data_IF_420051190739
#
_entry.id   IF_420051190739
#
_cell.length_a   1.000
_cell.length_b   1.000
_cell.length_c   1.000
_cell.angle_alpha   90.00
_cell.angle_beta   90.00
_cell.angle_gamma   90.00
#
_symmetry.space_group_name_H-M   'P 1'
#
loop_
_entity.id
_entity.type
_entity.pdbx_description
1 polymer ?
#
# COMPACT_ATOMS: atom_id res chain seq x y z
N UNK A 1 -19.96 12.99 -3.14
CA UNK A 1 -18.53 13.46 -2.80
C UNK A 1 -18.10 13.33 -4.12
N UNK A 2 -17.40 14.18 -5.09
CA UNK A 2 -17.02 13.88 -6.64
C UNK A 2 -15.33 13.99 -6.68
N UNK A 3 -14.54 12.71 -6.50
CA UNK A 3 -13.14 12.94 -7.06
C UNK A 3 -13.54 13.35 -8.45
N UNK A 4 -12.23 14.27 -9.05
CA UNK A 4 -12.74 14.93 -10.47
C UNK A 4 -12.03 13.96 -11.12
N UNK A 5 -11.67 13.82 -12.69
CA UNK A 5 -11.18 12.39 -12.86
C UNK A 5 -10.13 13.66 -13.16
N UNK A 6 -8.58 12.46 -14.16
CA UNK A 6 -7.21 12.69 -14.07
C UNK A 6 -7.59 13.26 -15.62
N UNK A 7 -6.34 14.78 -16.36
CA UNK A 7 -6.83 14.82 -17.64
C UNK A 7 -6.39 13.78 -18.23
N UNK A 8 -7.59 14.10 -19.49
CA UNK A 8 -6.83 13.26 -20.90
C UNK A 8 -5.69 12.96 -21.49
N UNK A 9 -5.05 13.92 -21.81
CA UNK A 9 -4.08 14.08 -22.35
C UNK A 9 -3.17 15.72 -22.21
N UNK A 10 -2.51 15.66 -20.95
CA UNK A 10 -1.37 16.34 -21.13
C UNK A 10 -0.12 16.65 -21.51
N UNK A 11 0.34 17.62 -22.44
CA UNK A 11 2.10 17.37 -22.77
C UNK A 11 2.96 16.94 -21.93
N UNK A 12 3.50 15.73 -22.35
CA UNK A 12 4.74 15.03 -21.21
C UNK A 12 5.97 16.02 -21.59
N UNK A 13 7.13 16.46 -21.10
CA UNK A 13 7.88 16.85 -21.68
C UNK A 13 9.17 16.27 -22.21
N UNK A 14 9.42 16.27 -23.56
CA UNK A 14 10.65 15.75 -24.43
C UNK A 14 11.43 14.82 -23.26
N UNK A 15 12.32 13.92 -23.31
CA UNK A 15 13.21 13.19 -22.46
C UNK A 15 12.79 12.70 -21.69
N UNK A 16 11.40 12.57 -21.41
CA UNK A 16 10.71 11.66 -20.47
C UNK A 16 10.99 10.13 -20.88
N UNK A 17 11.55 9.69 -19.33
CA UNK A 17 11.64 7.84 -19.93
C UNK A 17 10.49 7.47 -19.35
N UNK A 18 10.07 6.11 -20.00
CA UNK A 18 9.48 5.24 -19.63
C UNK A 18 10.17 4.23 -19.48
N UNK A 19 9.60 3.65 -18.13
CA UNK A 19 10.71 2.57 -17.14
C UNK A 19 9.89 1.43 -16.80
N UNK A 20 9.75 0.76 -17.34
CA UNK A 20 8.35 -1.07 -16.55
C UNK A 20 9.01 -0.87 -14.97
N UNK A 21 7.59 -1.00 -14.73
CA UNK A 21 7.64 -0.72 -12.98
C UNK A 21 8.19 -2.38 -12.57
N UNK A 22 8.71 -2.58 -11.17
CA UNK A 22 9.89 -3.43 -10.86
C UNK A 22 9.01 -4.39 -10.13
N UNK A 23 7.69 -4.40 -10.11
CA UNK A 23 6.93 -5.45 -10.67
C UNK A 23 6.20 -6.39 -11.92
N UNK A 24 6.75 -5.83 -12.94
CA UNK A 24 6.37 -6.74 -14.22
C UNK A 24 7.48 -7.45 -14.48
N UNK A 25 7.32 -8.80 -15.22
CA UNK A 25 7.90 -9.95 -15.74
C UNK A 25 7.93 -9.85 -17.36
N UNK A 26 9.08 -9.08 -17.44
CA UNK A 26 9.00 -9.71 -19.30
C UNK A 26 9.25 -11.23 -19.67
N UNK A 27 8.04 -12.23 -20.66
CA UNK A 27 8.68 -13.32 -21.41
C UNK A 27 8.39 -13.30 -22.73
N UNK A 28 9.33 -12.91 -23.49
CA UNK A 28 9.11 -12.38 -24.76
C UNK A 28 8.78 -11.34 -24.96
N UNK A 29 7.70 -11.36 -26.08
CA UNK A 29 6.56 -10.37 -26.21
C UNK A 29 5.78 -10.00 -25.13
N UNK A 30 5.41 -10.78 -23.97
CA UNK A 30 4.47 -10.94 -23.02
C UNK A 30 4.98 -10.06 -22.02
N UNK A 31 3.91 -9.06 -21.28
CA UNK A 31 4.82 -8.71 -20.24
C UNK A 31 3.55 -9.05 -18.88
N UNK A 32 3.82 -9.16 -17.93
CA UNK A 32 2.88 -9.59 -16.66
C UNK A 32 3.40 -9.10 -15.52
N UNK A 33 2.39 -8.06 -14.96
CA UNK A 33 2.71 -7.58 -13.71
C UNK A 33 1.28 -6.02 -13.49
N UNK A 34 1.85 -5.04 -13.18
CA UNK A 34 1.23 -3.93 -12.93
C UNK A 34 0.26 -4.01 -11.64
N UNK A 35 -0.57 -2.62 -11.70
CA UNK A 35 -1.55 -3.04 -10.49
C UNK A 35 -3.14 -2.00 -11.38
N UNK A 36 -4.22 -2.85 -11.61
CA UNK A 36 -4.03 -4.13 -11.21
C UNK A 36 -3.24 -5.76 -11.91
N UNK A 37 -3.10 -6.82 -11.60
CA UNK A 37 -2.55 -7.77 -12.75
C UNK A 37 -2.69 -7.78 -13.62
N UNK A 38 -1.89 -7.62 -14.87
CA UNK A 38 -2.56 -7.26 -16.11
C UNK A 38 -1.52 -8.23 -16.96
N UNK A 39 -1.85 -8.89 -18.30
CA UNK A 39 -1.20 -9.73 -19.33
C UNK A 39 -1.33 -9.28 -20.36
N UNK A 40 -0.05 -8.54 -20.83
CA UNK A 40 0.23 -7.23 -22.34
C UNK A 40 0.74 -7.97 -23.54
N UNK A 41 0.51 -8.29 -24.71
CA UNK A 41 1.26 -8.67 -25.79
C UNK A 41 1.71 -7.63 -26.47
N UNK A 42 2.99 -7.30 -26.21
CA UNK A 42 3.65 -6.36 -27.10
C UNK A 42 4.10 -6.77 -28.44
N UNK A 43 3.62 -5.63 -29.60
CA UNK A 43 4.40 -6.27 -31.16
C UNK A 43 5.91 -6.09 -31.38
N UNK A 44 5.84 -6.62 -32.23
CA UNK A 44 7.52 -6.68 -32.81
C UNK A 44 8.27 -5.01 -32.60
N UNK A 45 7.76 -3.76 -32.69
CA UNK A 45 8.23 -2.81 -32.16
C UNK A 45 8.49 -2.02 -31.24
N UNK A 46 7.42 -2.74 -30.09
CA UNK A 46 7.10 -1.99 -28.36
C UNK A 46 8.24 -3.48 -28.25
N UNK A 47 8.58 -4.88 -28.41
CA UNK A 47 9.57 -5.84 -27.99
C UNK A 47 11.05 -5.08 -28.26
N UNK A 48 11.34 -4.51 -29.26
CA UNK A 48 12.86 -3.78 -29.90
C UNK A 48 12.88 -2.81 -28.99
N UNK A 49 11.82 -1.87 -28.51
CA UNK A 49 12.05 -0.61 -27.33
C UNK A 49 12.09 -0.95 -25.83
N UNK A 50 11.87 -1.59 -25.95
CA UNK A 50 11.81 -2.56 -24.46
C UNK A 50 12.56 -3.21 -24.17
N UNK A 51 13.96 -3.03 -25.09
CA UNK A 51 14.90 -4.49 -24.58
C UNK A 51 15.69 -4.33 -23.22
N UNK A 52 15.89 -2.88 -23.50
CA UNK A 52 16.49 -2.34 -21.92
C UNK A 52 16.03 -2.38 -20.63
N UNK A 53 14.54 -2.78 -20.82
CA UNK A 53 13.08 -2.36 -19.94
C UNK A 53 12.91 -0.73 -19.35
N UNK A 54 13.16 0.15 -20.99
CA UNK A 54 12.81 1.56 -20.69
C UNK A 54 13.41 2.16 -21.83
N UNK A 55 12.18 3.38 -22.39
CA UNK A 55 12.53 3.97 -23.57
C UNK A 55 12.42 5.13 -23.38
N UNK A 56 12.54 6.09 -23.91
CA UNK A 56 12.93 7.74 -23.88
C UNK A 56 11.87 8.29 -24.96
N UNK A 57 10.57 9.44 -24.58
CA UNK A 57 9.27 10.06 -25.59
C UNK A 57 10.48 10.62 -26.49
N UNK A 58 9.94 10.76 -27.43
CA UNK A 58 10.95 11.50 -28.76
C UNK A 58 10.16 12.35 -29.76
N UNK A 59 8.58 12.68 -28.93
CA UNK A 59 7.53 13.30 -29.63
C UNK A 59 6.87 12.58 -30.28
N UNK A 60 7.34 11.67 -30.93
CA UNK A 60 6.21 10.51 -32.03
C UNK A 60 5.17 9.98 -31.29
N UNK A 61 4.11 10.13 -31.96
CA UNK A 61 2.57 9.32 -31.49
C UNK A 61 2.69 8.24 -31.47
N UNK A 62 3.44 7.44 -32.17
CA UNK A 62 3.91 5.96 -31.91
C UNK A 62 4.23 5.71 -30.05
N UNK A 63 5.43 6.20 -29.78
CA UNK A 63 5.95 6.00 -28.40
C UNK A 63 5.08 6.47 -27.20
N UNK A 64 4.62 7.67 -27.49
CA UNK A 64 3.41 8.03 -27.08
C UNK A 64 2.65 7.54 -26.36
N UNK A 65 1.79 6.88 -27.86
CA UNK A 65 0.60 6.01 -27.65
C UNK A 65 1.26 4.87 -26.70
N UNK A 66 2.42 4.38 -27.13
CA UNK A 66 2.29 2.88 -26.05
C UNK A 66 2.86 3.32 -24.61
N UNK A 67 3.54 4.20 -24.43
CA UNK A 67 3.56 4.99 -23.11
C UNK A 67 2.00 5.05 -22.14
N UNK A 68 1.50 5.61 -22.75
CA UNK A 68 0.00 6.03 -22.59
C UNK A 68 -0.59 4.21 -22.11
N UNK A 69 -0.53 3.21 -22.74
CA UNK A 69 -0.88 2.10 -22.72
C UNK A 69 -0.12 1.09 -21.87
N UNK A 70 0.87 1.31 -21.50
CA UNK A 70 1.65 0.92 -20.75
C UNK A 70 1.25 1.18 -19.19
N UNK A 71 1.01 3.12 -18.95
CA UNK A 71 1.07 3.49 -17.82
C UNK A 71 0.12 3.60 -17.60
N UNK A 72 -1.10 3.54 -18.39
CA UNK A 72 -2.68 3.35 -18.06
C UNK A 72 -2.69 2.05 -17.50
N UNK A 73 -1.70 0.89 -18.16
CA UNK A 73 -1.86 -0.68 -17.61
C UNK A 73 -1.58 -0.86 -15.98
N UNK A 74 -1.07 0.22 -15.95
CA UNK A 74 -0.29 0.00 -14.50
C UNK A 74 1.34 -0.69 -14.75
N UNK A 75 2.08 -1.21 -15.97
CA UNK A 75 3.11 -2.03 -16.25
C UNK A 75 4.23 -0.91 -16.30
N UNK A 76 3.98 0.25 -16.07
CA UNK A 76 5.24 1.34 -16.46
C UNK A 76 5.18 2.61 -15.78
N UNK A 77 5.81 3.54 -15.51
CA UNK A 77 5.96 4.63 -15.23
C UNK A 77 6.48 5.82 -16.26
N UNK A 78 6.36 6.78 -15.79
CA UNK A 78 6.99 8.10 -16.34
C UNK A 78 7.93 8.14 -15.36
N UNK A 79 9.16 8.85 -15.47
CA UNK A 79 10.32 8.79 -15.03
C UNK A 79 10.95 10.13 -15.75
N UNK A 80 11.04 11.57 -14.79
CA UNK A 80 11.82 12.71 -15.47
C UNK A 80 13.13 12.38 -15.59
N UNK A 81 13.80 12.78 -16.53
CA UNK A 81 15.31 12.81 -16.41
C UNK A 81 15.90 13.50 -15.90
N UNK A 82 15.49 14.56 -15.39
CA UNK A 82 15.85 15.75 -14.21
C UNK A 82 14.32 16.29 -13.60
N UNK A 83 14.35 16.25 -12.51
CA UNK A 83 13.02 16.08 -11.47
C UNK A 83 13.42 17.78 -11.36
N UNK A 84 12.06 18.37 -11.74
CA UNK A 84 11.78 19.68 -11.18
C UNK A 84 12.13 20.13 -9.98
N UNK A 85 12.96 21.09 -9.42
CA UNK A 85 13.27 21.71 -7.75
C UNK A 85 12.21 21.92 -7.40
N UNK A 86 11.82 21.31 -5.91
CA UNK A 86 10.05 21.32 -5.45
C UNK A 86 10.97 22.90 -4.62
N UNK A 87 9.92 23.50 -4.83
CA UNK A 87 9.86 24.89 -4.70
C UNK A 87 8.51 25.37 -4.08
N UNK A 88 8.16 26.79 -4.46
CA UNK A 88 6.65 27.52 -3.92
C UNK A 88 5.67 26.43 -4.19
N UNK A 89 5.91 25.61 -5.01
CA UNK A 89 4.50 24.80 -5.74
C UNK A 89 3.88 23.84 -4.63
N UNK A 90 4.67 23.27 -3.87
CA UNK A 90 4.33 22.77 -2.38
C UNK A 90 4.20 23.47 -1.37
N UNK A 91 3.18 22.61 -0.59
CA UNK A 91 2.87 23.29 0.80
C UNK A 91 2.57 22.15 1.63
N UNK A 92 3.67 22.00 2.57
CA UNK A 92 3.63 20.83 3.84
C UNK A 92 2.96 20.96 4.95
N UNK A 93 1.86 20.22 5.17
CA UNK A 93 1.17 20.20 6.16
C UNK A 93 1.49 18.73 7.42
N UNK A 94 1.40 19.46 8.52
CA UNK A 94 1.69 19.20 9.82
C UNK A 94 0.67 18.88 10.58
N UNK A 95 -0.44 17.76 10.47
CA UNK A 95 -0.90 17.54 11.79
C UNK A 95 -0.39 17.21 12.88
N UNK A 96 -0.82 18.01 14.35
CA UNK A 96 -0.15 18.05 15.85
C UNK A 96 -1.58 18.24 16.56
N UNK A 97 -0.98 17.18 17.76
CA UNK A 97 -2.06 17.28 18.82
C UNK A 97 -0.71 17.18 20.01
N UNK A 98 -0.53 18.27 21.17
CA UNK A 98 0.79 18.07 22.51
C UNK A 98 1.97 17.76 21.80
N UNK A 99 2.46 17.83 20.53
CA UNK A 99 3.68 16.90 19.67
C UNK A 99 4.59 17.67 19.17
N UNK A 100 5.01 19.05 20.38
CA UNK A 100 5.98 19.63 19.87
C UNK A 100 7.45 19.69 19.13
N UNK A 101 7.95 18.31 20.68
CA UNK A 101 9.30 17.89 19.83
C UNK A 101 9.45 16.86 18.65
N UNK A 102 8.30 16.27 18.31
CA UNK A 102 7.85 15.43 16.89
C UNK A 102 8.04 16.79 15.72
N UNK A 103 7.32 17.84 15.49
CA UNK A 103 7.06 18.62 14.85
C UNK A 103 8.83 19.57 15.17
N UNK A 104 8.84 19.79 15.75
CA UNK A 104 10.59 20.21 16.09
C UNK A 104 11.64 19.88 15.07
N UNK A 105 11.42 18.32 15.14
CA UNK A 105 12.26 17.02 14.75
C UNK A 105 12.04 16.76 13.03
N UNK A 106 11.22 17.09 13.07
CA UNK A 106 10.76 17.24 11.65
C UNK A 106 10.89 18.33 10.96
N UNK A 107 10.93 19.50 11.27
CA UNK A 107 10.82 20.75 10.52
C UNK A 107 12.48 21.50 10.80
N UNK A 108 13.28 20.47 11.62
CA UNK A 108 15.14 20.47 11.46
C UNK A 108 15.57 20.14 10.01
N UNK A 109 14.46 19.24 9.58
CA UNK A 109 14.67 18.63 8.53
C UNK A 109 14.28 19.08 6.89
N UNK A 110 13.57 20.00 7.18
CA UNK A 110 12.41 20.65 6.14
C UNK A 110 13.41 22.34 6.27
N UNK A 111 13.86 22.39 7.34
CA UNK A 111 13.93 24.46 7.66
C UNK A 111 14.62 24.93 6.08
N UNK A 112 14.11 25.98 5.60
CA UNK A 112 14.37 27.04 4.69
C UNK A 112 14.49 26.56 3.32
N UNK A 113 13.69 25.09 3.10
CA UNK A 113 13.65 24.74 2.23
C UNK A 113 11.94 24.61 1.25
N UNK A 114 11.42 24.86 2.17
CA UNK A 114 9.98 24.60 1.22
C UNK A 114 8.92 25.53 3.05
N UNK A 115 7.54 26.02 1.72
CA UNK A 115 6.67 26.23 3.07
C UNK A 115 5.78 25.27 3.69
N UNK A 116 6.13 25.45 4.88
CA UNK A 116 5.57 24.65 6.37
C UNK A 116 4.37 25.21 6.95
N UNK A 117 3.10 24.18 6.93
CA UNK A 117 2.11 24.90 7.67
C UNK A 117 2.10 24.12 8.89
N UNK A 118 1.75 24.21 10.23
CA UNK A 118 1.36 23.10 10.93
C UNK A 118 0.38 22.93 11.63
N UNK A 119 -0.61 22.29 11.88
CA UNK A 119 -1.94 22.23 12.11
C UNK A 119 -2.14 21.87 13.69
N UNK A 120 -2.44 22.92 14.16
CA UNK A 120 -2.38 22.31 15.63
C UNK A 120 -4.26 22.12 15.62
N UNK A 121 -3.98 20.36 15.98
CA UNK A 121 -5.79 19.99 16.24
C UNK A 121 -6.36 20.27 17.95
N UNK A 122 -6.36 21.19 17.95
CA UNK A 122 -6.69 22.03 19.30
C UNK A 122 -5.87 20.92 20.78
N UNK A 123 -4.55 21.57 20.61
CA UNK A 123 -4.37 21.35 21.98
C UNK A 123 -4.30 21.68 23.02
N UNK A 124 -4.28 21.01 24.44
CA UNK A 124 -4.54 21.72 25.29
C UNK A 124 -3.88 23.31 25.41
N UNK A 125 -2.43 22.56 25.56
CA UNK A 125 -1.40 24.10 25.30
C UNK A 125 -0.92 24.11 24.11
N UNK A 126 -1.25 25.08 23.40
CA UNK A 126 -0.62 25.39 22.26
C UNK A 126 0.74 26.20 22.21
N UNK A 127 1.25 26.70 22.96
CA UNK A 127 2.57 27.36 23.25
C UNK A 127 3.86 26.23 22.93
N UNK A 128 4.08 24.87 23.23
CA UNK A 128 5.04 24.38 22.91
C UNK A 128 4.81 24.21 21.00
N UNK A 129 4.23 23.84 20.54
CA UNK A 129 4.54 23.83 19.33
C UNK A 129 4.12 24.95 18.40
N UNK A 130 3.43 26.26 18.98
CA UNK A 130 3.91 27.53 18.39
C UNK A 130 4.97 27.87 18.44
N UNK A 131 5.75 27.84 19.26
CA UNK A 131 6.99 27.91 19.85
C UNK A 131 8.29 27.34 18.47
N UNK A 132 7.85 25.56 18.63
CA UNK A 132 8.61 24.64 17.87
C UNK A 132 8.09 25.23 16.21
N UNK A 133 7.42 25.82 15.66
CA UNK A 133 6.87 26.22 13.75
C UNK A 133 7.75 27.59 14.04
N UNK A 134 7.83 28.35 14.81
CA UNK A 134 8.12 29.83 14.87
C UNK A 134 9.70 29.93 14.77
N UNK A 135 10.49 28.76 15.32
CA UNK A 135 12.37 28.64 15.88
C UNK A 135 12.16 27.89 14.22
N UNK A 136 11.43 27.35 13.26
CA UNK A 136 11.63 26.68 11.76
C UNK A 136 11.27 28.19 10.41
N UNK A 137 10.50 28.62 11.44
CA UNK A 137 9.72 30.04 10.20
C UNK A 137 8.87 29.25 9.76
N UNK A 138 8.05 28.20 10.24
CA UNK A 138 6.97 27.70 9.79
C UNK A 138 4.94 28.35 10.33
N UNK A 139 4.53 28.58 9.78
CA UNK A 139 3.42 28.48 9.67
C UNK A 139 2.33 27.90 10.84
N UNK A 140 1.27 28.40 11.93
CA UNK A 140 0.82 27.10 12.58
C UNK A 140 -1.06 27.78 12.30
N UNK A 141 -1.72 26.66 11.73
CA UNK A 141 -3.07 27.20 11.92
C UNK A 141 -3.74 25.85 12.91
N UNK A 142 -4.64 27.04 14.07
CA UNK A 142 -5.11 26.49 15.12
C UNK A 142 -6.58 26.24 14.74
N UNK A 143 -7.27 24.78 15.29
CA UNK A 143 -8.22 24.48 15.20
C UNK A 143 -9.17 24.90 16.40
N UNK A 144 -10.37 25.02 16.74
CA UNK A 144 -11.11 25.40 17.97
C UNK A 144 -11.44 24.22 18.46
N UNK A 145 -11.72 23.57 17.72
CA UNK A 145 -12.00 21.92 18.34
C UNK A 145 -10.75 20.65 17.66
N UNK A 146 -10.86 19.46 18.57
CA UNK A 146 -10.37 18.56 18.55
C UNK A 146 -11.16 17.47 16.76
N UNK A 147 -10.69 17.69 15.60
CA UNK A 147 -11.41 17.05 14.68
C UNK A 147 -10.84 15.84 13.91
N UNK A 148 -9.64 15.42 14.83
CA UNK A 148 -8.90 14.03 14.29
C UNK A 148 -7.81 14.20 13.11
N UNK A 149 -7.21 13.22 12.93
CA UNK A 149 -5.72 13.71 11.90
C UNK A 149 -6.41 13.55 10.61
N UNK A 150 -7.77 13.41 10.08
CA UNK A 150 -8.08 13.61 8.53
C UNK A 150 -9.01 14.94 8.78
N UNK A 151 -9.19 15.22 10.02
CA UNK A 151 -9.91 16.60 9.97
C UNK A 151 -8.73 17.93 9.86
N UNK A 152 -7.91 17.67 11.14
CA UNK A 152 -6.49 18.36 10.27
C UNK A 152 -5.93 18.49 9.15
N UNK A 153 -5.71 17.45 8.55
CA UNK A 153 -5.07 17.43 7.24
C UNK A 153 -6.24 17.98 6.34
N UNK A 154 -7.76 17.84 6.24
CA UNK A 154 -8.15 18.60 5.85
C UNK A 154 -8.71 20.02 5.33
N UNK A 155 -8.71 20.89 7.04
CA UNK A 155 -8.10 22.26 7.11
C UNK A 155 -6.60 22.68 6.82
N UNK A 156 -5.55 21.74 6.51
CA UNK A 156 -4.49 22.23 5.48
C UNK A 156 -4.93 22.07 4.10
N UNK A 157 -5.58 20.95 4.05
CA UNK A 157 -6.11 21.35 2.40
C UNK A 157 -6.34 22.38 1.94
N UNK A 158 -7.50 22.88 2.84
CA UNK A 158 -8.06 23.98 2.20
C UNK A 158 -7.04 25.17 2.57
N UNK A 159 -6.14 25.29 3.14
CA UNK A 159 -5.11 26.07 3.03
C UNK A 159 -4.23 25.90 2.09
N UNK A 160 -3.89 24.64 1.77
CA UNK A 160 -3.12 24.73 0.24
C UNK A 160 -3.74 24.96 -1.25
N UNK A 161 -5.15 25.30 -0.64
CA UNK A 161 -5.99 25.75 -2.09
C UNK A 161 -6.02 27.18 -2.00
N UNK A 162 -6.10 27.56 -1.26
CA UNK A 162 -5.97 28.99 -0.33
C UNK A 162 -5.16 30.32 -0.80
N UNK A 163 -3.66 29.33 -0.77
CA UNK A 163 -2.15 29.56 -1.16
C UNK A 163 -1.95 29.31 -2.38
N UNK A 164 -2.73 28.75 -3.69
CA UNK A 164 -2.30 28.02 -4.39
C UNK A 164 -1.79 27.11 -4.99
N UNK A 165 -1.19 26.28 -3.89
CA UNK A 165 -0.13 25.29 -3.86
C UNK A 165 -0.63 24.25 -5.06
N UNK A 166 0.53 24.37 -5.91
CA UNK A 166 -0.46 22.73 -7.17
C UNK A 166 0.03 21.74 -6.15
N UNK A 167 0.89 20.67 -5.02
CA UNK A 167 0.57 19.79 -4.44
C UNK A 167 0.59 19.69 -2.85
N UNK A 168 0.17 19.08 -2.23
CA UNK A 168 0.25 19.17 -0.98
C UNK A 168 1.06 18.07 -0.07
N UNK A 169 1.92 18.03 0.35
CA UNK A 169 2.58 17.26 1.57
C UNK A 169 2.17 16.85 2.93
N UNK A 170 1.18 15.71 2.97
CA UNK A 170 0.98 15.53 4.88
C UNK A 170 1.91 14.61 4.51
N UNK A 171 2.70 15.08 6.15
CA UNK A 171 3.60 14.30 6.98
C UNK A 171 3.10 14.18 8.50
N UNK A 172 3.25 13.18 9.10
CA UNK A 172 2.76 13.09 10.57
C UNK A 172 3.67 13.67 11.40
N UNK A 173 3.61 14.51 12.66
CA UNK A 173 4.77 14.80 13.68
C UNK A 173 5.58 13.99 13.98
N UNK A 174 5.07 12.73 14.04
CA UNK A 174 6.28 11.52 14.06
C UNK A 174 7.06 11.14 13.47
N UNK A 175 6.86 11.52 11.83
CA UNK A 175 7.84 11.36 11.08
C UNK A 175 8.65 12.31 10.67
N UNK A 176 10.28 11.78 9.83
CA UNK A 176 11.21 12.90 9.65
C UNK A 176 11.19 12.20 8.38
N UNK A 177 11.27 13.20 7.33
CA UNK A 177 11.36 13.11 5.81
C UNK A 177 12.56 14.72 5.27
N UNK A 178 13.36 14.15 4.59
CA UNK A 178 14.10 15.16 3.94
C UNK A 178 13.67 16.29 3.06
N UNK A 179 14.07 17.09 2.27
CA UNK A 179 13.97 18.26 1.38
C UNK A 179 14.27 17.53 0.21
N UNK A 180 15.55 16.35 -0.12
CA UNK A 180 15.72 14.91 -0.80
C UNK A 180 14.52 13.97 -1.23
N UNK A 181 14.08 13.75 -0.17
CA UNK A 181 12.90 13.21 -0.12
C UNK A 181 11.65 13.10 -1.03
N UNK A 182 11.71 14.64 -0.94
CA UNK A 182 10.68 14.97 -1.25
C UNK A 182 10.86 15.66 -2.77
N UNK A 183 12.21 16.27 -2.96
CA UNK A 183 11.73 16.07 -4.80
C UNK A 183 12.45 15.42 -5.31
N UNK A 184 12.20 13.91 -4.64
CA UNK A 184 11.96 12.54 -5.45
C UNK A 184 10.78 12.20 -4.97
N UNK A 185 10.06 12.46 -4.40
CA UNK A 185 8.37 12.07 -4.54
C UNK A 185 7.99 13.63 -5.65
N UNK A 186 8.40 14.45 -5.88
CA UNK A 186 7.54 15.79 -6.78
C UNK A 186 8.12 15.49 -8.10
N UNK A 187 9.21 14.59 -8.16
CA UNK A 187 9.78 14.08 -9.42
C UNK A 187 8.46 12.80 -9.81
N UNK A 188 8.00 12.30 -9.24
CA UNK A 188 6.85 11.29 -9.89
C UNK A 188 5.53 11.78 -10.56
N UNK A 189 5.02 13.02 -10.32
CA UNK A 189 4.01 14.12 -10.96
C UNK A 189 4.32 14.42 -11.77
N UNK A 190 5.85 14.14 -12.84
CA UNK A 190 6.16 14.55 -13.94
C UNK A 190 4.73 13.49 -14.61
N UNK A 191 4.29 12.33 -14.28
CA UNK A 191 2.98 12.02 -14.61
C UNK A 191 1.49 12.50 -14.13
N UNK A 192 0.83 12.88 -15.40
CA UNK A 192 -0.24 13.91 -15.32
C UNK A 192 -1.31 13.37 -14.55
N UNK A 193 -2.14 12.23 -14.53
CA UNK A 193 -2.86 11.08 -14.20
C UNK A 193 -2.04 10.68 -12.92
N UNK A 194 -1.34 10.97 -11.83
CA UNK A 194 -0.83 10.52 -10.69
C UNK A 194 -1.44 11.69 -9.63
N UNK A 195 -2.02 11.19 -8.88
CA UNK A 195 -2.77 12.29 -7.84
C UNK A 195 -2.00 12.15 -6.45
N UNK A 196 -1.09 10.65 -6.44
CA UNK A 196 -0.59 10.52 -4.83
C UNK A 196 0.72 10.24 -5.32
N UNK A 197 1.75 10.24 -4.19
CA UNK A 197 3.18 9.37 -4.01
C UNK A 197 3.14 9.33 -2.64
N UNK A 198 3.94 7.89 -2.33
CA UNK A 198 4.13 7.81 -0.68
C UNK A 198 5.66 7.44 -0.63
N UNK A 199 6.23 8.00 0.08
CA UNK A 199 7.68 6.93 0.26
C UNK A 199 7.66 5.56 0.99
N UNK A 200 8.70 4.73 1.15
CA UNK A 200 8.87 3.78 2.07
C UNK A 200 9.17 4.40 3.44
N UNK A 201 8.19 4.03 4.22
CA UNK A 201 8.54 4.60 5.98
C UNK A 201 8.99 3.43 6.69
N UNK A 202 9.88 3.63 7.21
CA UNK A 202 11.34 3.14 8.09
C UNK A 202 11.13 3.31 9.07
N UNK A 203 11.42 2.44 10.01
CA UNK A 203 11.71 3.14 11.63
C UNK A 203 12.54 3.70 11.71
N UNK A 204 12.81 5.45 12.74
CA UNK A 204 13.55 6.25 13.25
C UNK A 204 14.65 5.65 13.81
N UNK A 205 14.47 4.65 14.79
CA UNK A 205 15.09 3.76 15.27
C UNK A 205 14.58 2.46 15.43
N UNK A 206 15.90 1.39 14.42
CA UNK A 206 15.59 0.02 14.06
C UNK A 206 16.22 -0.73 15.03
N UNK A 207 16.82 -0.25 16.22
CA UNK A 207 17.58 -1.20 17.58
C UNK A 207 17.08 -1.17 18.74
N UNK A 208 17.27 -1.34 19.38
CA UNK A 208 16.50 -1.94 20.81
C UNK A 208 15.68 -2.77 21.29
N UNK A 209 14.42 -2.55 21.60
CA UNK A 209 13.71 -3.92 22.22
C UNK A 209 13.25 -5.03 21.17
N UNK A 210 12.65 -6.16 21.55
CA UNK A 210 12.74 -7.10 20.70
C UNK A 210 11.45 -6.45 19.61
N UNK A 211 10.23 -6.00 20.02
CA UNK A 211 9.32 -5.04 19.54
C UNK A 211 9.54 -4.16 18.51
N UNK A 212 10.74 -3.27 18.69
CA UNK A 212 10.97 -2.58 17.85
C UNK A 212 12.08 -2.63 16.41
N UNK A 213 12.43 -4.10 16.81
CA UNK A 213 13.34 -4.70 15.71
C UNK A 213 12.31 -5.82 14.81
N UNK A 214 11.09 -5.98 15.61
CA UNK A 214 9.91 -6.56 15.00
C UNK A 214 9.28 -5.65 13.79
N UNK A 215 8.98 -4.14 14.59
CA UNK A 215 8.26 -3.16 13.74
C UNK A 215 9.36 -2.60 12.79
N UNK A 216 10.45 -2.85 12.78
CA UNK A 216 11.38 -2.29 11.34
C UNK A 216 11.29 -3.50 10.26
N UNK A 217 10.63 -4.41 10.19
CA UNK A 217 10.38 -5.50 9.36
C UNK A 217 8.82 -5.49 8.75
N UNK A 218 8.21 -5.30 10.20
CA UNK A 218 6.93 -6.03 9.44
C UNK A 218 5.74 -4.50 10.31
N UNK A 219 6.48 -3.38 9.99
CA UNK A 219 5.44 -2.20 10.20
C UNK A 219 4.43 -2.53 9.55
N UNK A 220 3.13 -1.89 9.52
CA UNK A 220 1.94 -1.60 8.82
C UNK A 220 2.39 -0.38 7.99
N UNK A 221 2.85 0.65 8.29
CA UNK A 221 3.53 1.50 7.41
C UNK A 221 4.80 1.58 5.65
N UNK A 222 5.59 0.46 6.43
CA UNK A 222 6.37 -0.01 5.40
C UNK A 222 5.40 -1.28 4.55
N UNK A 223 5.86 -0.54 2.84
CA UNK A 223 4.75 -1.44 1.87
C UNK A 223 5.62 -2.21 1.23
N UNK A 224 7.34 -2.43 1.60
CA UNK A 224 8.13 -3.22 1.72
C UNK A 224 9.71 -2.43 0.07
N UNK A 225 10.15 -3.04 -0.05
CA UNK A 225 11.45 -2.53 -0.63
C UNK A 225 10.97 -2.14 -2.22
N UNK A 226 10.43 -2.77 -2.72
CA UNK A 226 9.91 -2.56 -4.47
C UNK A 226 8.50 -0.87 -4.31
N UNK A 227 9.26 -0.12 -5.39
CA UNK A 227 8.33 1.03 -6.04
C UNK A 227 7.20 0.01 -6.43
N UNK A 228 5.47 0.66 -6.54
CA UNK A 228 4.30 0.01 -7.26
C UNK A 228 3.36 1.16 -7.38
N UNK A 229 2.80 0.91 -8.29
CA UNK A 229 1.06 1.10 -8.63
C UNK A 229 0.10 0.74 -7.11
N UNK A 230 -0.79 1.65 -6.75
CA UNK A 230 -0.98 1.40 -5.63
C UNK A 230 -2.75 1.18 -6.20
N UNK A 231 -3.37 0.10 -5.80
CA UNK A 231 -4.56 -0.51 -6.25
C UNK A 231 -4.68 -0.86 -4.88
N UNK A 232 -6.33 -1.59 -5.04
CA UNK A 232 -7.40 -2.74 -4.30
C UNK A 232 -7.17 -3.72 -4.90
N UNK A 233 -6.71 -5.13 -3.78
CA UNK A 233 -6.13 -6.29 -4.26
C UNK A 233 -5.28 -6.77 -4.78
N UNK A 234 -4.13 -5.54 -4.55
CA UNK A 234 -2.81 -5.57 -5.03
C UNK A 234 -1.82 -5.52 -4.44
N UNK A 235 -0.69 -5.99 -4.70
CA UNK A 235 0.66 -5.92 -3.22
C UNK A 235 0.92 -4.71 -2.44
N UNK A 236 0.55 -3.65 -3.31
CA UNK A 236 0.63 -2.78 -2.64
C UNK A 236 -1.47 -1.87 -2.60
N UNK A 237 -2.08 -2.06 -1.40
CA UNK A 237 -3.24 -1.73 -2.02
C UNK A 237 -3.70 -0.37 -1.23
N UNK A 238 -2.75 0.09 -0.59
CA UNK A 238 -2.76 1.75 -0.17
C UNK A 238 -1.65 2.24 0.43
N UNK A 239 -1.16 3.31 0.13
CA UNK A 239 0.21 4.13 1.22
C UNK A 239 -0.94 5.08 2.00
N UNK A 240 -0.02 5.05 3.44
CA UNK A 240 -0.41 5.36 4.69
C UNK A 240 0.05 7.27 4.53
N UNK A 241 -1.01 7.73 5.02
CA UNK A 241 -1.09 9.04 4.93
C UNK A 241 -0.14 10.00 6.15
N UNK A 242 0.92 8.34 6.94
CA UNK A 242 1.79 9.24 7.46
C UNK A 242 3.10 10.25 6.57
N UNK A 243 3.15 9.61 5.64
CA UNK A 243 3.83 10.72 5.03
C UNK A 243 3.15 10.71 3.14
N UNK A 244 2.69 11.23 2.77
CA UNK A 244 1.70 11.62 0.81
C UNK A 244 2.23 12.48 0.56
N UNK A 245 2.37 12.64 -0.67
CA UNK A 245 3.00 14.05 -1.47
C UNK A 245 1.20 13.63 -2.38
N UNK A 246 0.65 15.16 -2.96
CA UNK A 246 -0.65 15.16 -3.08
C UNK A 246 -0.75 15.90 -4.27
N UNK A 247 -1.02 15.80 -5.31
CA UNK A 247 -1.87 17.05 -6.19
C UNK A 247 -3.03 17.31 -5.79
N UNK A 248 -3.29 18.98 -5.47
CA UNK A 248 -4.11 19.63 -5.03
C UNK A 248 -5.18 19.26 -5.80
N UNK A 249 -4.97 19.58 -6.78
CA UNK A 249 -6.52 19.50 -7.63
C UNK A 249 -7.21 18.41 -7.65
N UNK A 250 -6.38 17.10 -7.67
CA UNK A 250 -6.75 15.48 -7.65
C UNK A 250 -7.41 15.13 -6.18
N UNK A 251 -7.08 15.68 -5.25
CA UNK A 251 -8.01 15.31 -4.08
C UNK A 251 -9.56 15.82 -3.66
N UNK A 252 -10.02 16.51 -4.43
CA UNK A 252 -12.29 16.75 -4.07
C UNK A 252 -12.30 16.90 -2.65
N UNK A 253 -12.87 16.48 -2.11
CA UNK A 253 -13.10 16.89 -1.08
C UNK A 253 -11.94 16.93 -0.15
N UNK A 254 -11.16 15.47 0.32
CA UNK A 254 -9.66 15.42 0.77
C UNK A 254 -10.32 14.15 1.49
N UNK A 255 -9.83 13.92 3.09
CA UNK A 255 -9.80 13.05 3.40
C UNK A 255 -11.37 12.62 4.12
N UNK A 256 -12.17 12.13 4.52
CA UNK A 256 -13.33 11.35 5.22
C UNK A 256 -12.75 12.05 6.78
N UNK A 257 -13.75 13.00 7.01
CA UNK A 257 -13.29 13.35 8.56
C UNK A 257 -13.94 12.20 9.29
N UNK A 258 -14.52 11.83 8.92
CA UNK A 258 -15.48 11.12 10.11
C UNK A 258 -14.31 9.54 10.66
N UNK A 259 -13.55 9.30 9.61
CA UNK A 259 -12.57 8.34 9.72
C UNK A 259 -11.65 8.92 10.47
N UNK A 260 -11.38 8.32 11.74
CA UNK A 260 -10.25 8.23 12.61
C UNK A 260 -8.88 7.39 12.37
N UNK A 261 -9.60 6.55 11.84
CA UNK A 261 -8.62 5.64 10.66
C UNK A 261 -9.08 4.89 9.81
N UNK A 262 -8.14 4.67 8.58
CA UNK A 262 -8.33 4.24 7.57
C UNK A 262 -8.47 4.91 6.46
N UNK A 263 -8.59 6.58 6.85
CA UNK A 263 -8.72 7.63 6.01
C UNK A 263 -7.73 7.60 4.62
N UNK A 264 -6.90 7.23 5.01
CA UNK A 264 -6.12 6.86 4.32
C UNK A 264 -6.30 5.78 2.98
N UNK A 265 -6.38 4.59 3.36
CA UNK A 265 -7.56 3.66 2.99
C UNK A 265 -8.41 3.89 1.95
N UNK A 266 -9.42 4.88 2.36
CA UNK A 266 -10.40 5.56 1.90
C UNK A 266 -9.89 6.74 0.98
N UNK A 267 -9.42 7.11 1.23
CA UNK A 267 -8.79 8.53 -0.13
C UNK A 267 -8.35 8.10 -1.55
N UNK A 268 -6.96 6.93 -0.97
CA UNK A 268 -6.49 6.20 -2.00
C UNK A 268 -7.58 5.71 -2.89
N UNK A 269 -8.78 4.50 -2.29
CA UNK A 269 -9.78 3.88 -2.98
C UNK A 269 -10.67 4.51 -3.90
N UNK A 270 -11.03 5.82 -3.53
CA UNK A 270 -11.88 6.73 -4.08
C UNK A 270 -11.07 7.07 -5.28
N UNK A 271 -9.50 7.78 -5.27
CA UNK A 271 -8.87 8.43 -6.47
C UNK A 271 -8.50 7.11 -7.07
N UNK A 272 -8.36 5.77 -6.82
CA UNK A 272 -8.04 5.08 -7.58
C UNK A 272 -9.34 4.28 -8.50
N UNK A 273 -10.51 4.77 -7.68
CA UNK A 273 -12.14 4.48 -8.73
C UNK A 273 -12.21 5.66 -9.31
N UNK A 274 -11.80 6.93 -9.03
CA UNK A 274 -12.18 8.22 -10.27
C UNK A 274 -11.13 8.12 -11.12
N UNK A 275 -10.28 6.93 -11.32
CA UNK A 275 -9.68 6.08 -12.65
C UNK A 275 -7.72 7.32 -12.14
N UNK A 276 -7.39 8.17 -11.27
CA UNK A 276 -6.37 8.20 -11.03
C UNK A 276 -5.26 7.24 -10.22
N UNK A 277 -3.90 7.46 -11.00
CA UNK A 277 -3.12 6.56 -10.54
C UNK A 277 -2.37 7.01 -9.03
N UNK A 278 -1.93 6.34 -8.43
CA UNK A 278 -1.45 6.27 -6.79
C UNK A 278 -0.27 5.58 -7.32
N UNK A 279 1.20 6.20 -6.65
CA UNK A 279 1.96 5.42 -6.51
C UNK A 279 2.71 5.10 -5.22
N UNK A 280 3.33 3.93 -4.81
CA UNK A 280 3.86 3.61 -3.55
C UNK A 280 5.47 3.54 -4.24
N UNK A 281 6.53 4.42 -3.74
CA UNK A 281 8.27 4.60 -4.05
C UNK A 281 8.99 4.17 -3.29
N UNK A 282 9.60 3.61 -3.51
CA UNK A 282 10.21 2.55 -2.67
C UNK A 282 11.93 2.96 -2.67
N UNK A 283 11.86 4.15 -3.80
CA UNK A 283 13.28 5.01 -3.90
C UNK A 283 13.26 6.03 -3.41
N UNK A 284 12.31 6.41 -2.52
CA UNK A 284 12.33 7.45 -1.66
C UNK A 284 11.73 6.94 -0.19
N UNK A 285 12.29 7.41 0.84
CA UNK A 285 12.29 6.87 2.16
C UNK A 285 12.00 8.14 3.46
N UNK A 286 11.26 8.03 4.37
CA UNK A 286 10.76 8.79 5.33
C UNK A 286 10.91 7.81 6.48
N UNK A 287 11.19 8.60 7.64
CA UNK A 287 11.62 7.79 9.19
C UNK A 287 10.11 8.26 9.97
N UNK A 288 9.66 7.35 10.34
CA UNK A 288 8.52 7.10 11.45
C UNK A 288 8.82 6.78 13.23
N UNK A 289 8.96 7.23 14.17
CA UNK A 289 9.04 7.17 15.64
C UNK A 289 8.19 6.01 15.74
N UNK A 290 8.05 5.27 15.97
CA UNK A 290 7.71 3.92 15.94
C UNK A 290 7.05 3.95 17.97
N UNK A 291 6.06 3.64 18.37
CA UNK A 291 5.37 3.31 19.50
C UNK A 291 6.55 2.25 20.15
N UNK A 292 6.99 1.99 20.72
CA UNK A 292 8.32 1.08 21.53
C UNK A 292 7.18 0.54 22.60
N UNK A 293 5.97 0.42 23.20
CA UNK A 293 5.43 0.33 24.22
C UNK A 293 4.45 -1.31 23.71
N UNK A 294 4.29 -2.49 24.36
CA UNK A 294 3.48 -3.13 23.63
C UNK A 294 2.12 -2.98 23.80
N UNK A 295 1.39 -2.55 24.63
CA UNK A 295 0.21 -2.02 24.91
C UNK A 295 -0.44 -1.62 23.83
N UNK A 296 0.80 -0.14 24.08
CA UNK A 296 0.37 1.31 22.52
C UNK A 296 0.29 0.30 21.51
N UNK A 297 1.11 -0.88 21.02
CA UNK A 297 1.52 -1.14 19.78
C UNK A 297 0.44 -2.13 19.53
N UNK A 298 -0.32 -2.78 20.35
CA UNK A 298 -1.67 -3.84 20.07
C UNK A 298 -2.53 -3.10 20.28
N UNK A 299 -2.85 -2.58 20.98
CA UNK A 299 -4.12 -1.49 20.57
C UNK A 299 -4.03 -0.79 19.24
N UNK A 300 -2.57 -0.17 18.49
CA UNK A 300 -2.59 0.26 17.32
C UNK A 300 -3.19 -0.80 16.02
N UNK A 301 -2.70 -1.95 16.47
CA UNK A 301 -2.72 -3.16 15.47
C UNK A 301 -4.27 -3.42 15.61
N UNK A 302 -5.27 -3.57 16.69
CA UNK A 302 -6.57 -3.61 17.23
C UNK A 302 -7.32 -2.78 16.05
N UNK A 303 -6.75 -1.23 16.40
CA UNK A 303 -7.55 0.17 15.51
C UNK A 303 -7.53 -0.47 14.30
N UNK A 304 -6.14 -0.70 13.35
CA UNK A 304 -6.20 -0.90 12.11
C UNK A 304 -7.02 -2.21 11.94
N UNK A 305 -7.59 -3.05 13.04
CA UNK A 305 -8.19 -3.90 12.13
C UNK A 305 -9.53 -3.66 12.39
N UNK A 306 -10.23 -2.39 13.39
CA UNK A 306 -11.97 -2.61 13.18
C UNK A 306 -11.73 -1.64 12.02
N UNK A 307 -11.09 -0.63 11.77
CA UNK A 307 -11.36 -0.09 10.53
C UNK A 307 -11.91 -0.75 9.26
N UNK A 308 -11.64 -2.00 9.10
CA UNK A 308 -12.02 -3.04 8.47
C UNK A 308 -13.25 -3.17 7.73
N UNK A 309 -14.47 -2.75 9.19
CA UNK A 309 -15.94 -3.20 8.90
C UNK A 309 -16.20 -1.70 8.43
N UNK A 310 -15.95 -0.22 9.24
CA UNK A 310 -16.01 0.66 8.46
C UNK A 310 -15.83 1.14 6.90
N UNK A 311 -14.51 0.51 6.59
CA UNK A 311 -14.33 0.65 4.97
C UNK A 311 -14.32 -0.64 4.41
N UNK A 312 -15.41 -1.62 4.52
CA UNK A 312 -16.37 -2.96 4.37
C UNK A 312 -17.58 -2.05 3.89
N UNK A 313 -18.22 -1.19 4.78
CA UNK A 313 -19.47 -0.42 4.59
C UNK A 313 -19.41 0.61 3.55
N UNK A 314 -18.37 1.24 3.11
CA UNK A 314 -18.12 2.18 2.05
C UNK A 314 -17.76 1.64 0.87
N UNK A 315 -17.00 0.41 0.82
CA UNK A 315 -16.16 0.29 -0.05
C UNK A 315 -16.62 -1.34 -0.68
N UNK A 316 -17.11 -2.12 0.54
CA UNK A 316 -17.92 -3.35 -0.15
C UNK A 316 -17.10 -4.02 -0.14
N UNK A 317 -16.70 -5.08 -1.09
CA UNK A 317 -15.94 -5.96 -1.32
C UNK A 317 -14.16 -5.97 -1.43
N UNK A 318 -14.06 -5.02 -1.61
CA UNK A 318 -12.75 -4.22 -1.69
C UNK A 318 -11.81 -4.49 -0.72
N UNK A 319 -12.03 -5.04 1.23
CA UNK A 319 -11.80 -4.91 2.20
C UNK A 319 -12.47 -6.63 2.25
N UNK A 320 -12.45 -7.08 1.28
CA UNK A 320 -12.43 -8.94 1.41
C UNK A 320 -11.41 -9.20 2.37
N UNK A 321 -11.38 -9.96 3.23
CA UNK A 321 -9.62 -10.81 3.51
C UNK A 321 -9.64 -12.25 2.27
N UNK A 322 -9.90 -12.20 1.76
CA UNK A 322 -9.77 -13.25 0.72
C UNK A 322 -10.40 -12.70 -0.46
N UNK A 323 -10.19 -13.44 -2.09
CA UNK A 323 -10.81 -12.87 -3.03
C UNK A 323 -10.87 -14.75 -3.63
N UNK A 324 -12.22 -14.90 -3.76
CA UNK A 324 -11.63 -16.62 -4.05
C UNK A 324 -12.08 -16.80 -5.95
N UNK A 325 -11.68 -17.97 -6.91
CA UNK A 325 -11.60 -17.79 -7.91
C UNK A 325 -11.85 -19.46 -8.23
N UNK A 326 -12.78 -20.33 -9.05
CA UNK A 326 -13.10 -21.44 -8.72
C UNK A 326 -11.82 -22.17 -8.95
N UNK A 327 -10.67 -22.46 -8.96
CA UNK A 327 -9.41 -23.39 -9.09
C UNK A 327 -8.99 -22.99 -7.75
N UNK A 328 -9.18 -21.57 -6.78
CA UNK A 328 -8.65 -21.45 -6.00
C UNK A 328 -9.59 -21.99 -4.75
N UNK A 329 -10.91 -22.22 -4.70
CA UNK A 329 -11.64 -22.93 -3.91
C UNK A 329 -11.00 -23.96 -3.80
N UNK A 330 -11.61 -24.87 -4.91
CA UNK A 330 -10.87 -26.43 -5.32
C UNK A 330 -9.74 -26.74 -4.72
N UNK A 331 -8.67 -25.61 -4.60
CA UNK A 331 -7.29 -25.69 -3.99
C UNK A 331 -7.56 -25.05 -2.27
N UNK A 332 -8.26 -24.72 -1.64
CA UNK A 332 -8.95 -24.35 -0.60
C UNK A 332 -9.45 -25.82 0.28
N UNK A 333 -10.27 -26.28 -0.54
CA UNK A 333 -11.32 -27.37 -0.37
C UNK A 333 -10.05 -28.55 -0.78
N UNK A 334 -8.99 -28.75 -1.01
CA UNK A 334 -8.41 -30.04 -1.07
C UNK A 334 -7.25 -29.88 0.49
N UNK A 335 -7.10 -28.39 0.69
CA UNK A 335 -6.19 -28.11 2.10
C UNK A 335 -7.46 -28.34 2.75
N UNK A 336 -8.23 -28.22 3.14
CA UNK A 336 -9.44 -28.34 4.55
C UNK A 336 -9.61 -29.65 4.41
N UNK A 337 -9.80 -30.87 3.61
CA UNK A 337 -10.40 -31.85 3.49
C UNK A 337 -8.77 -32.90 3.67
N UNK A 338 -7.67 -32.41 3.74
CA UNK A 338 -6.73 -33.24 3.69
C UNK A 338 -6.87 -34.98 3.17
N UNK A 339 -7.56 -34.95 2.32
CA UNK A 339 -7.65 -36.47 1.33
C UNK A 339 -7.11 -36.47 0.13
N UNK A 340 -6.73 -37.94 -0.46
CA UNK A 340 -5.42 -37.83 -1.71
C UNK A 340 -6.92 -37.49 -2.75
N UNK A 341 -7.59 -37.78 -3.22
CA UNK A 341 -8.72 -37.35 -4.11
C UNK A 341 -9.05 -35.89 -4.34
N UNK A 342 -9.21 -35.25 -3.50
CA UNK A 342 -9.57 -33.76 -3.33
C UNK A 342 -8.29 -32.81 -3.71
N UNK A 343 -7.02 -33.32 -3.13
CA UNK A 343 -5.92 -33.11 -3.50
C UNK A 343 -5.33 -33.04 -4.65
N UNK A 344 -5.58 -34.35 -5.68
CA UNK A 344 -5.40 -35.00 -7.15
C UNK A 344 -6.08 -33.98 -8.01
N UNK A 345 -7.53 -33.94 -7.55
CA UNK A 345 -8.05 -33.54 -8.36
C UNK A 345 -7.77 -31.76 -8.22
N UNK A 346 -7.20 -31.21 -7.37
CA UNK A 346 -7.32 -29.51 -7.24
C UNK A 346 -5.53 -29.35 -8.14
N UNK A 347 -5.11 -30.26 -7.75
CA UNK A 347 -3.52 -30.94 -8.43
C UNK A 347 -3.38 -30.86 -10.01
N UNK A 348 -4.29 -31.29 -10.40
CA UNK A 348 -5.21 -31.88 -12.12
C UNK A 348 -5.26 -30.81 -12.49
N UNK A 349 -6.20 -29.98 -12.11
CA UNK A 349 -6.91 -28.90 -12.55
C UNK A 349 -5.73 -27.18 -12.33
N UNK A 350 -4.94 -27.43 -11.37
CA UNK A 350 -4.26 -26.85 -11.34
C UNK A 350 -3.04 -26.89 -13.10
N UNK A 351 -2.49 -28.47 -13.21
CA UNK A 351 -1.95 -28.60 -14.70
C UNK A 351 -2.66 -28.41 -15.80
N UNK A 352 -4.43 -28.71 -15.50
CA UNK A 352 -4.93 -27.98 -16.86
C UNK A 352 -5.30 -26.71 -17.35
N UNK A 353 -5.48 -25.57 -15.79
CA UNK A 353 -4.65 -24.40 -16.25
C UNK A 353 -3.56 -23.76 -16.96
N UNK A 354 -2.79 -24.40 -16.36
CA UNK A 354 -1.09 -23.89 -16.82
C UNK A 354 -0.79 -24.63 -18.50
N UNK A 355 -2.07 -25.73 -18.48
CA UNK A 355 -1.41 -26.14 -20.28
C UNK A 355 -3.09 -25.40 -21.02
N UNK A 356 -3.88 -24.94 -20.84
CA UNK A 356 -4.64 -23.95 -21.26
C UNK A 356 -4.05 -22.27 -21.49
N UNK A 357 -3.04 -22.14 -20.55
CA UNK A 357 -2.43 -20.78 -20.68
C UNK A 357 -1.38 -20.98 -21.15
N UNK A 358 -0.59 -21.66 -21.20
CA UNK A 358 0.63 -21.86 -22.21
C UNK A 358 0.46 -21.78 -23.64
N UNK A 359 -0.89 -22.65 -24.05
CA UNK A 359 -1.61 -22.49 -25.36
C UNK A 359 -1.96 -21.34 -25.92
N UNK A 360 -2.38 -20.61 -25.01
CA UNK A 360 -2.93 -19.37 -24.95
C UNK A 360 -1.92 -18.08 -25.44
N UNK A 361 -0.38 -18.83 -24.38
CA UNK A 361 0.81 -17.55 -24.54
C UNK A 361 1.09 -17.93 -25.74
N UNK A 362 1.29 -18.89 -27.03
CA UNK A 362 2.15 -19.84 -27.88
C UNK A 362 2.53 -21.15 -28.10
N UNK A 363 2.62 -21.59 -26.75
CA UNK A 363 2.63 -23.42 -26.55
C UNK A 363 4.39 -23.55 -26.55
N UNK A 364 5.18 -23.06 -27.45
CA UNK A 364 6.25 -23.16 -26.96
C UNK A 364 7.33 -23.19 -25.31
N UNK A 365 8.34 -23.43 -25.39
CA UNK A 365 8.90 -23.78 -24.20
C UNK A 365 9.10 -22.31 -23.31
N UNK A 366 8.87 -21.37 -23.32
CA UNK A 366 9.12 -20.35 -22.87
C UNK A 366 7.14 -20.24 -22.47
N UNK A 367 6.41 -19.90 -23.14
CA UNK A 367 4.95 -19.83 -22.95
C UNK A 367 4.58 -20.98 -22.26
N UNK A 368 5.52 -22.17 -21.51
CA UNK A 368 5.31 -23.35 -20.74
C UNK A 368 5.72 -22.92 -19.21
N UNK A 369 6.92 -22.66 -19.43
CA UNK A 369 7.41 -21.98 -18.35
C UNK A 369 6.37 -21.00 -17.15
N UNK A 370 5.94 -19.87 -18.25
CA UNK A 370 5.69 -18.69 -17.70
C UNK A 370 4.42 -19.09 -17.39
N UNK A 371 3.49 -19.78 -17.78
CA UNK A 371 2.01 -20.93 -17.47
C UNK A 371 2.29 -21.44 -16.41
N UNK A 372 3.23 -22.30 -16.01
CA UNK A 372 3.72 -22.85 -15.14
C UNK A 372 4.27 -22.08 -13.78
N UNK A 373 4.94 -21.08 -13.89
CA UNK A 373 5.31 -20.01 -13.12
C UNK A 373 4.37 -18.82 -12.24
N UNK A 374 3.23 -18.86 -13.33
CA UNK A 374 2.09 -17.92 -12.76
C UNK A 374 1.13 -18.96 -12.38
N UNK A 375 0.77 -20.04 -12.60
CA UNK A 375 0.19 -20.49 -11.81
C UNK A 375 0.16 -21.24 -10.71
N UNK A 376 1.89 -21.61 -10.68
CA UNK A 376 2.39 -21.58 -8.92
C UNK A 376 2.42 -20.57 -8.14
N UNK A 377 2.66 -19.12 -8.21
CA UNK A 377 2.23 -18.02 -7.99
C UNK A 377 0.56 -18.07 -7.59
N UNK A 378 -0.22 -18.20 -8.07
CA UNK A 378 -1.20 -18.25 -7.92
C UNK A 378 -1.58 -19.64 -6.82
N UNK A 379 -1.71 -20.48 -6.96
CA UNK A 379 -1.65 -21.55 -5.97
C UNK A 379 -0.82 -21.45 -4.42
N UNK A 380 0.40 -20.64 -4.99
CA UNK A 380 0.94 -19.65 -3.28
C UNK A 380 0.10 -18.74 -2.70
N UNK A 381 -0.26 -17.70 -3.40
CA UNK A 381 -1.19 -16.52 -2.97
C UNK A 381 -2.60 -17.07 -2.22
N UNK A 382 -3.05 -18.55 -3.13
CA UNK A 382 -4.86 -19.36 -2.30
C UNK A 382 -4.03 -19.85 -0.78
N UNK A 383 -2.88 -20.58 -1.10
CA UNK A 383 -2.33 -21.12 0.65
C UNK A 383 -2.31 -19.92 1.56
N UNK A 384 -1.46 -18.48 0.93
CA UNK A 384 -1.24 -17.54 1.91
C UNK A 384 -2.72 -16.92 2.40
N UNK A 385 -3.81 -16.96 1.53
CA UNK A 385 -4.85 -16.41 2.21
C UNK A 385 -5.49 -17.19 2.93
N UNK A 386 -5.38 -18.73 2.94
CA UNK A 386 -6.14 -19.53 3.72
C UNK A 386 -5.22 -19.61 5.16
N UNK A 387 -3.84 -19.31 5.13
CA UNK A 387 -3.10 -19.17 6.11
C UNK A 387 -3.22 -18.07 7.05
N UNK A 388 -3.30 -16.70 6.32
CA UNK A 388 -3.87 -15.46 6.75
C UNK A 388 -5.30 -15.31 7.55
N UNK A 389 -5.94 -16.07 6.68
CA UNK A 389 -7.46 -16.64 7.08
C UNK A 389 -7.57 -17.60 8.60
N UNK A 390 -6.91 -18.43 9.06
CA UNK A 390 -6.75 -18.73 9.93
C UNK A 390 -6.24 -18.65 10.59
N UNK A 391 -5.06 -17.92 10.66
CA UNK A 391 -4.16 -17.27 11.74
C UNK A 391 -4.37 -15.57 12.03
N UNK A 392 -4.80 -14.90 11.46
CA UNK A 392 -5.63 -13.41 11.60
C UNK A 392 -6.71 -12.78 11.41
N UNK A 393 -7.88 -13.64 10.67
CA UNK A 393 -8.87 -12.71 10.58
C UNK A 393 -9.98 -13.46 10.73
N UNK A 394 -9.78 -14.92 11.21
CA UNK A 394 -10.93 -16.07 11.30
C UNK A 394 -10.50 -16.79 12.79
N UNK A 395 -9.70 -15.72 13.48
CA UNK A 395 -8.83 -16.54 14.49
C UNK A 395 -10.42 -17.36 15.47
N UNK A 396 -11.35 -16.71 16.01
CA UNK A 396 -12.25 -17.27 16.94
C UNK A 396 -12.84 -18.53 16.50
N UNK A 397 -13.37 -18.83 14.81
CA UNK A 397 -13.80 -20.29 13.99
C UNK A 397 -12.07 -20.99 14.29
N UNK A 398 -11.28 -20.44 14.27
CA UNK A 398 -9.90 -21.73 14.01
C UNK A 398 -9.58 -21.97 15.97
N UNK A 399 -9.75 -21.19 16.67
CA UNK A 399 -9.92 -21.74 18.12
C UNK A 399 -10.74 -22.93 18.36
N UNK A 400 -12.16 -22.51 18.04
CA UNK A 400 -13.35 -24.08 17.68
C UNK A 400 -12.61 -25.02 17.09
N UNK A 401 -12.28 -24.66 16.27
CA UNK A 401 -11.66 -26.44 15.27
C UNK A 401 -10.49 -26.45 15.67
N UNK A 402 -9.42 -26.03 16.03
CA UNK A 402 -8.36 -26.38 17.51
C UNK A 402 -8.66 -27.48 18.25
N UNK A 403 -9.91 -27.18 19.21
CA UNK A 403 -10.80 -28.38 19.93
C UNK A 403 -11.37 -29.11 19.61
N UNK A 404 -12.18 -28.98 18.00
CA UNK A 404 -13.02 -30.01 17.62
C UNK A 404 -12.42 -31.27 16.90
N UNK A 405 -11.51 -30.59 16.07
CA UNK A 405 -11.00 -31.32 14.41
C UNK A 405 -9.19 -31.10 14.90
N UNK A 406 -8.87 -32.60 14.66
CA UNK A 406 -7.44 -32.95 14.14
C UNK A 406 -7.05 -32.15 12.89
N UNK A 407 -7.67 -31.92 11.85
CA UNK A 407 -7.27 -32.06 10.44
C UNK A 407 -6.85 -30.20 10.51
N UNK A 408 -7.52 -29.46 11.48
CA UNK A 408 -7.77 -27.97 11.57
C UNK A 408 -6.37 -27.95 12.84
N UNK A 409 -6.06 -29.00 13.72
CA UNK A 409 -4.98 -28.83 14.30
C UNK A 409 -3.71 -28.77 13.40
N UNK A 410 -3.83 -29.78 12.63
CA UNK A 410 -2.19 -30.21 11.47
C UNK A 410 -2.23 -28.99 10.06
N UNK A 411 -3.56 -28.11 9.99
CA UNK A 411 -3.66 -27.17 9.05
C UNK A 411 -2.87 -25.87 9.47
N UNK A 412 -3.10 -26.03 11.36
CA UNK A 412 -2.81 -24.58 11.74
C UNK A 412 -1.40 -24.51 12.15
N UNK A 413 -0.99 -25.60 12.38
CA UNK A 413 0.81 -25.98 12.70
C UNK A 413 1.65 -25.91 11.47
N UNK A 414 0.45 -26.53 10.00
CA UNK A 414 1.62 -26.11 8.69
C UNK A 414 1.41 -24.08 8.56
N UNK A 415 0.02 -23.75 9.06
CA UNK A 415 0.06 -22.53 8.60
C UNK A 415 1.12 -21.48 9.46
N UNK A 416 1.56 -21.99 10.99
CA UNK A 416 2.22 -21.24 11.63
C UNK A 416 3.19 -21.05 11.28
N UNK A 417 4.03 -22.65 10.07
CA UNK A 417 5.72 -22.78 10.56
C UNK A 417 5.95 -22.09 8.93
N UNK A 418 5.34 -22.79 8.22
CA UNK A 418 5.09 -21.96 6.84
C UNK A 418 4.85 -20.69 6.64
N UNK A 419 4.35 -19.70 7.16
CA UNK A 419 3.98 -17.94 7.67
C UNK A 419 5.22 -17.79 8.13
N UNK A 420 5.67 -18.22 9.41
CA UNK A 420 6.67 -17.56 9.84
C UNK A 420 7.95 -18.09 9.68
N UNK A 421 8.38 -18.90 8.77
CA UNK A 421 9.65 -19.56 7.97
C UNK A 421 9.70 -18.34 6.74
N UNK A 422 8.33 -18.66 5.87
CA UNK A 422 8.39 -17.69 4.85
C UNK A 422 8.40 -15.62 5.17
N UNK A 423 8.03 -15.50 6.54
CA UNK A 423 8.23 -14.09 6.99
C UNK A 423 9.57 -14.16 7.25
N UNK A 424 10.18 -15.04 8.31
CA UNK A 424 11.70 -14.99 8.02
C UNK A 424 12.87 -14.86 6.54
N UNK A 425 12.33 -15.57 6.40
CA UNK A 425 13.30 -15.67 5.04
C UNK A 425 13.33 -14.57 4.36
N UNK A 426 11.84 -13.90 4.31
CA UNK A 426 12.25 -12.93 3.16
C UNK A 426 12.68 -11.16 4.04
N UNK A 427 11.84 -11.12 5.32
CA UNK A 427 12.64 -9.80 6.21
C UNK A 427 13.46 -9.88 7.00
N UNK A 428 14.59 -10.88 7.15
CA UNK A 428 15.74 -11.24 7.73
C UNK A 428 15.55 -10.70 8.93
N UNK A 429 14.85 -10.25 9.82
CA UNK A 429 14.86 -9.90 11.31
C UNK A 429 15.85 -9.86 11.93
N UNK A 430 16.63 -8.91 12.32
CA UNK A 430 17.36 -9.06 13.48
C UNK A 430 17.15 -9.48 15.37
N UNK A 431 16.49 -10.73 14.94
CA UNK A 431 16.12 -11.44 16.28
C UNK A 431 16.52 -12.83 16.60
N UNK A 432 15.79 -13.49 17.34
CA UNK A 432 15.78 -15.03 17.61
C UNK A 432 14.33 -15.71 16.61
N UNK A 433 13.91 -16.88 15.88
CA UNK A 433 13.66 -17.18 14.96
C UNK A 433 12.00 -17.24 16.13
N UNK A 434 12.33 -17.74 17.31
CA UNK A 434 11.31 -18.19 17.99
C UNK A 434 10.69 -16.54 18.93
N UNK A 435 11.42 -15.73 19.05
CA UNK A 435 10.77 -14.23 19.48
C UNK A 435 10.00 -13.33 18.29
N UNK A 436 10.50 -13.71 17.01
CA UNK A 436 9.80 -13.46 15.45
C UNK A 436 8.82 -14.29 15.44
N UNK A 437 8.09 -15.12 15.87
CA UNK A 437 7.22 -16.17 15.56
C UNK A 437 6.29 -15.71 16.48
N UNK A 438 6.98 -15.52 17.77
CA UNK A 438 5.55 -15.18 19.02
C UNK A 438 5.33 -13.83 18.44
N UNK A 439 5.67 -12.31 18.35
CA UNK A 439 5.41 -11.33 17.90
C UNK A 439 4.44 -11.62 16.59
N UNK A 440 4.71 -11.74 15.84
CA UNK A 440 4.55 -12.30 14.28
C UNK A 440 2.74 -13.12 14.87
N UNK A 441 2.57 -13.42 15.98
CA UNK A 441 1.20 -14.59 16.00
C UNK A 441 0.38 -13.35 17.14
N UNK A 442 0.98 -12.71 17.48
CA UNK A 442 0.65 -11.49 18.55
C UNK A 442 0.01 -10.26 17.83
N UNK A 443 0.58 -10.14 16.32
CA UNK A 443 0.30 -8.62 15.75
C UNK A 443 -1.09 -9.39 15.02
N UNK A 444 -1.08 -10.94 14.56
CA UNK A 444 -1.98 -11.80 13.57
C UNK A 444 -3.47 -11.09 14.64
N UNK A 445 -2.95 -11.61 15.92
CA UNK A 445 -4.37 -11.98 16.76
C UNK A 445 -4.54 -10.87 17.09
N UNK A 446 -3.98 -9.24 17.65
CA UNK A 446 -4.50 -8.24 17.88
C UNK A 446 -4.86 -7.43 16.77
N UNK A 447 -4.72 -8.12 16.09
CA UNK A 447 -5.24 -6.88 14.27
C UNK A 447 -6.14 -7.85 14.27
N UNK A 448 -6.68 -9.17 14.08
CA UNK A 448 -7.92 -10.11 14.57
C UNK A 448 -8.69 -9.98 15.20
N UNK A 449 -8.38 -9.48 16.23
CA UNK A 449 -9.36 -8.93 17.51
C UNK A 449 -9.98 -7.51 17.24
N UNK A 450 -9.20 -6.93 16.49
CA UNK A 450 -9.91 -5.51 16.02
C UNK A 450 -10.91 -5.81 15.30
N UNK A 451 -10.59 -6.58 13.87
CA UNK A 451 -11.63 -7.00 12.58
C UNK A 451 -13.17 -7.21 13.76
N UNK A 452 -12.97 -8.20 14.53
CA UNK A 452 -14.00 -8.92 15.06
C UNK A 452 -14.77 -7.68 15.73
N UNK A 453 -13.98 -6.97 16.96
CA UNK A 453 -14.73 -5.79 17.55
C UNK A 453 -15.09 -5.02 16.42
N UNK A 454 -14.77 -4.65 15.40
CA UNK A 454 -15.33 -4.15 13.98
C UNK A 454 -16.06 -4.14 13.66
N UNK A 455 -16.93 -5.41 13.37
CA UNK A 455 -17.24 -6.83 12.78
C UNK A 455 -18.76 -6.46 13.90
N UNK A 456 -18.85 -6.43 14.68
CA UNK A 456 -19.56 -6.34 16.12
C UNK A 456 -20.60 -5.18 15.98
N UNK A 457 -19.45 -4.14 15.78
CA UNK A 457 -19.55 -2.66 16.59
C UNK A 457 -20.94 -1.75 15.06
N UNK A 458 -19.91 -2.55 13.87
CA UNK A 458 -20.52 -2.14 12.73
C UNK A 458 -22.05 -2.92 12.27
N UNK A 459 -21.86 -3.98 13.64
CA UNK A 459 -23.33 -4.87 13.08
C UNK A 459 -23.56 -5.55 11.36
N UNK A 460 -21.85 -5.73 10.73
CA UNK A 460 -21.97 -6.51 9.86
C UNK A 460 -20.81 -7.47 9.67
N UNK A 461 -20.88 -8.68 9.10
CA UNK A 461 -19.54 -9.69 8.66
C UNK A 461 -19.03 -9.01 7.77
N UNK A 462 -18.93 -8.15 6.67
CA UNK A 462 -18.90 -8.30 5.36
C UNK A 462 -17.25 -8.16 5.17
N UNK A 463 -16.80 -7.22 6.41
CA UNK A 463 -15.15 -7.13 6.48
C UNK A 463 -14.34 -8.80 7.00
N UNK A 464 -15.26 -9.96 7.38
CA UNK A 464 -14.80 -11.63 7.61
C UNK A 464 -15.68 -12.36 6.30
N UNK A 465 -16.26 -12.07 5.22
CA UNK A 465 -16.55 -12.59 4.22
C UNK A 465 -15.65 -12.47 2.75
N UNK A 466 -15.02 -13.20 2.21
CA UNK A 466 -14.50 -13.58 1.18
C UNK A 466 -15.65 -13.26 0.06
N UNK A 467 -14.76 -12.17 -0.77
CA UNK A 467 -14.95 -11.62 -2.14
C UNK A 467 -15.21 -12.99 -3.25
N UNK A 468 -16.19 -13.01 -4.23
CA UNK A 468 -15.87 -13.79 -5.45
C UNK A 468 -15.73 -12.92 -6.97
N UNK A 469 -13.93 -13.78 -7.48
CA UNK A 469 -14.06 -13.01 -7.97
C UNK A 469 -15.03 -13.41 -9.34
N UNK A 470 -16.07 -12.56 -10.03
CA UNK A 470 -16.36 -12.76 -11.31
C UNK A 470 -15.74 -12.85 -12.14
N UNK A 471 -15.99 -13.84 -12.92
CA UNK A 471 -14.99 -14.33 -14.15
C UNK A 471 -15.54 -13.64 -15.34
#
# INVERSE_FOLDING_TARGET
MTVPPPPAHPPLPEGTRVVLDAGVRRYGALLVGGAPVRAVRLGAGGVRLLEGGSFALDGTAGRAGLAAQLVGAGLAAYVAEEPPPTGDDVLVVVPAHERADGVERLLTTLAGAVRVLVVDDASPDPGPLAAAAARHGADVLRLPTNLGPAGARNAGLAEARRRGATYVLFVDSDVVVTVDELHRLRAAFVDPGLAVVAPRIRGLVETGSALTRYEAVASSLDRGPRSAFVAPGTAVAYVPSAVLLARVAALGEGFAADLRVGEDVDLVWRLVGAGWRVRYDAGATARHDHRVALGAWARRRADYGGSAAVLAARHGDLVAPAVLAPLGVAQVAALLLQRPVPTAVAGGASVVVAARLARRLGGDADARRTATSLTLLATWMNVEQVATGLLRHHWPLTVVGLATSRRVRRLVAAAVVADTAAGWVRQRPAMEPATYAVLRRLDDLTYGWGVWRGAVSERSVRSLLPAWRRS
#
